data_IF_795516596792
#
_entry.id   IF_795516596792
#
_cell.length_a   1.000
_cell.length_b   1.000
_cell.length_c   1.000
_cell.angle_alpha   90.00
_cell.angle_beta   90.00
_cell.angle_gamma   90.00
#
_symmetry.space_group_name_H-M   'P 1'
#
loop_
_entity.id
_entity.type
_entity.pdbx_description
1 polymer ?
#
# COMPACT_ATOMS: atom_id res chain seq x y z
N UNK A 1 -51.04 -31.35 0.74
CA UNK A 1 -50.24 -32.50 0.68
C UNK A 1 -48.75 -31.36 0.81
N UNK A 2 -48.93 -31.50 2.12
CA UNK A 2 -47.02 -30.73 2.56
C UNK A 2 -46.27 -31.03 1.74
N UNK A 3 -45.31 -30.98 1.17
CA UNK A 3 -44.28 -31.97 0.85
C UNK A 3 -42.79 -31.03 2.32
N UNK A 4 -43.13 -32.58 3.20
CA UNK A 4 -41.84 -32.13 4.23
C UNK A 4 -40.24 -32.51 3.01
N UNK A 5 -39.46 -31.28 2.76
CA UNK A 5 -38.06 -30.99 2.94
C UNK A 5 -37.32 -30.05 3.31
N UNK A 6 -37.84 -29.62 4.38
CA UNK A 6 -36.90 -29.13 5.55
C UNK A 6 -35.43 -29.51 5.51
N UNK A 7 -34.60 -29.40 4.14
CA UNK A 7 -33.03 -29.69 4.54
C UNK A 7 -32.52 -29.13 5.40
N UNK A 8 -32.32 -30.22 6.40
CA UNK A 8 -31.41 -30.15 7.98
C UNK A 8 -30.10 -29.74 6.77
N UNK A 9 -29.80 -28.37 7.23
CA UNK A 9 -28.55 -27.87 6.75
C UNK A 9 -27.72 -27.72 8.33
N UNK A 10 -26.71 -28.88 8.33
CA UNK A 10 -25.83 -28.88 9.39
C UNK A 10 -24.81 -28.29 9.65
N UNK A 11 -24.93 -27.02 8.73
CA UNK A 11 -23.62 -26.20 8.43
C UNK A 11 -22.12 -26.74 7.62
N UNK A 12 -22.53 -27.86 7.50
CA UNK A 12 -20.95 -27.82 6.61
C UNK A 12 -20.93 -27.94 4.71
N UNK A 13 -20.05 -27.42 4.41
CA UNK A 13 -19.99 -27.19 3.01
C UNK A 13 -21.05 -28.45 2.51
N UNK A 14 -21.46 -28.52 0.95
CA UNK A 14 -21.45 -29.39 0.37
C UNK A 14 -20.73 -30.42 -0.25
N UNK A 15 -20.97 -31.72 -0.01
CA UNK A 15 -20.28 -32.81 -0.32
C UNK A 15 -19.78 -32.38 -1.77
N UNK A 16 -18.33 -32.14 -2.34
CA UNK A 16 -17.47 -31.90 -2.98
C UNK A 16 -16.75 -30.37 -3.05
N UNK A 17 -17.28 -29.35 -1.83
CA UNK A 17 -16.34 -28.24 -1.68
C UNK A 17 -15.49 -28.81 -1.30
N UNK A 18 -14.29 -28.91 -1.77
CA UNK A 18 -13.22 -28.54 -1.47
C UNK A 18 -12.66 -27.23 -0.26
N UNK A 19 -12.64 -26.97 0.85
CA UNK A 19 -12.06 -25.84 1.77
C UNK A 19 -10.80 -25.15 0.64
N UNK A 20 -11.53 -24.21 0.24
CA UNK A 20 -10.25 -23.11 -0.37
C UNK A 20 -8.87 -23.19 0.24
N UNK A 21 -7.73 -23.66 -0.37
CA UNK A 21 -6.18 -23.57 0.41
C UNK A 21 -6.65 -22.05 1.03
N UNK A 22 -6.28 -22.60 2.61
CA UNK A 22 -5.42 -21.22 3.09
C UNK A 22 -4.43 -20.56 2.39
N UNK A 23 -4.73 -18.66 2.43
CA UNK A 23 -3.83 -17.98 1.41
C UNK A 23 -2.92 -18.51 2.02
N UNK A 24 -1.83 -18.25 1.18
CA UNK A 24 -0.42 -18.64 1.79
C UNK A 24 0.39 -17.23 2.12
N UNK A 25 1.27 -16.98 2.85
CA UNK A 25 1.92 -15.77 3.37
C UNK A 25 2.21 -14.78 2.59
N UNK A 26 2.92 -15.27 1.01
CA UNK A 26 2.46 -14.09 0.00
C UNK A 26 1.16 -13.90 -0.25
N UNK A 27 0.08 -14.46 -0.50
CA UNK A 27 -1.25 -14.01 -0.69
C UNK A 27 -1.52 -13.40 0.46
N UNK A 28 -1.68 -13.26 1.47
CA UNK A 28 -1.53 -12.25 2.84
C UNK A 28 -1.20 -11.05 2.13
N UNK A 29 0.07 -11.14 1.77
CA UNK A 29 0.77 -9.56 1.85
C UNK A 29 0.94 -9.03 0.98
N UNK A 30 0.09 -10.24 -0.66
CA UNK A 30 -0.55 -8.91 -1.60
C UNK A 30 -1.96 -8.50 -1.12
N UNK A 31 -2.85 -9.59 -0.72
CA UNK A 31 -3.93 -8.71 -0.20
C UNK A 31 -3.64 -7.11 0.62
N UNK A 32 -2.71 -7.20 1.38
CA UNK A 32 -2.35 -6.38 2.61
C UNK A 32 -1.86 -5.66 1.90
N UNK A 33 -1.07 -5.53 0.37
CA UNK A 33 -0.53 -3.58 -0.03
C UNK A 33 -1.56 -3.52 -1.42
N UNK A 34 -2.80 -4.44 -2.10
CA UNK A 34 -3.80 -4.30 -2.04
C UNK A 34 -4.83 -3.01 -1.64
N UNK A 35 -5.21 -3.68 0.23
CA UNK A 35 -5.73 -2.81 1.04
C UNK A 35 -5.31 -1.54 1.12
N UNK A 36 -4.11 -1.81 1.24
CA UNK A 36 -3.16 -0.54 1.43
C UNK A 36 -3.35 0.66 0.69
N UNK A 37 -3.05 0.08 -0.85
CA UNK A 37 -3.32 1.02 -1.69
C UNK A 37 -4.98 1.27 -2.24
N UNK A 38 -6.13 0.57 -1.85
CA UNK A 38 -7.50 0.90 -1.83
C UNK A 38 -7.48 2.01 -0.88
N UNK A 39 -6.96 1.87 0.32
CA UNK A 39 -6.82 3.19 1.06
C UNK A 39 -6.45 4.74 0.87
N UNK A 40 -5.38 4.45 -0.04
CA UNK A 40 -4.90 5.77 -0.41
C UNK A 40 -5.50 6.39 -1.54
N UNK A 41 -6.35 5.40 -2.46
CA UNK A 41 -7.60 5.65 -3.31
C UNK A 41 -8.09 5.96 -2.72
N UNK A 42 -8.91 5.73 -1.24
CA UNK A 42 -10.39 6.18 -0.97
C UNK A 42 -9.78 7.46 -0.68
N UNK A 43 -8.16 7.95 -0.44
CA UNK A 43 -7.99 8.84 0.29
C UNK A 43 -7.93 9.17 1.97
N UNK A 44 -8.05 8.00 2.74
CA UNK A 44 -7.71 7.48 3.78
C UNK A 44 -6.34 7.50 4.31
N UNK A 45 -5.51 8.14 5.49
CA UNK A 45 -4.17 8.36 5.81
C UNK A 45 -3.53 7.96 4.54
N UNK A 46 -2.96 8.87 3.41
CA UNK A 46 -2.81 8.56 2.21
C UNK A 46 -1.24 8.04 1.84
N UNK A 47 -0.50 8.99 2.71
CA UNK A 47 0.53 9.28 3.18
C UNK A 47 1.58 7.80 4.05
N UNK A 48 0.94 7.70 4.88
CA UNK A 48 1.29 6.32 5.99
C UNK A 48 0.76 5.43 5.00
N UNK A 49 -0.68 4.76 4.52
CA UNK A 49 -0.65 3.81 3.76
C UNK A 49 0.25 3.46 2.83
N UNK A 50 0.36 4.72 1.78
CA UNK A 50 1.42 4.60 0.69
C UNK A 50 3.21 4.41 1.19
N UNK A 51 3.64 5.11 1.77
CA UNK A 51 4.80 4.59 2.67
C UNK A 51 4.80 3.39 3.09
N UNK A 52 4.30 2.52 3.87
CA UNK A 52 3.67 1.09 4.37
C UNK A 52 4.13 0.36 3.52
N UNK A 53 3.19 0.32 2.06
CA UNK A 53 2.70 -0.70 1.11
C UNK A 53 4.40 -0.58 0.23
N UNK A 54 4.89 0.81 0.12
CA UNK A 54 6.47 0.83 -0.48
C UNK A 54 7.50 0.18 0.06
N UNK A 55 7.42 0.53 1.63
CA UNK A 55 8.62 -0.52 2.85
C UNK A 55 8.16 -1.40 2.13
N UNK A 56 6.90 -2.44 2.19
CA UNK A 56 6.43 -3.50 2.07
C UNK A 56 7.07 -4.39 0.76
N UNK A 57 6.87 -3.59 -0.71
CA UNK A 57 7.38 -3.61 -1.86
C UNK A 57 8.62 -4.31 -1.74
N UNK A 58 9.25 -3.18 -1.54
CA UNK A 58 10.57 -2.88 -2.07
C UNK A 58 11.36 -4.24 -1.13
N UNK A 59 10.79 -4.68 -0.08
CA UNK A 59 11.60 -5.99 0.76
C UNK A 59 11.68 -7.03 -0.03
N UNK A 60 10.25 -6.75 -0.48
CA UNK A 60 9.87 -8.68 -0.90
C UNK A 60 10.18 -8.57 -2.82
N UNK A 61 10.84 -7.48 -3.37
CA UNK A 61 11.10 -7.35 -4.58
C UNK A 61 12.72 -8.18 -4.88
N UNK A 62 13.04 -8.17 -4.05
CA UNK A 62 14.52 -9.37 -4.23
C UNK A 62 14.43 -10.84 -4.40
N UNK A 63 15.55 -11.07 -5.62
CA UNK A 63 15.62 -12.37 -5.86
C UNK A 63 15.65 -13.27 -5.09
N UNK A 64 15.44 -13.52 -4.00
CA UNK A 64 15.90 -14.35 -2.43
C UNK A 64 13.92 -14.66 -2.36
N UNK A 65 12.77 -13.75 -2.22
CA UNK A 65 12.01 -13.93 -1.87
C UNK A 65 10.87 -14.87 -3.19
N UNK A 66 9.82 -15.26 -3.30
CA UNK A 66 8.95 -15.98 -3.74
C UNK A 66 8.62 -14.94 -4.87
N UNK A 67 7.97 -15.27 -6.29
CA UNK A 67 7.86 -14.59 -7.29
C UNK A 67 6.16 -14.21 -7.27
N UNK A 68 5.58 -13.39 -7.48
CA UNK A 68 4.22 -13.49 -7.57
C UNK A 68 3.93 -13.96 -9.28
N UNK A 69 2.80 -14.43 -9.30
CA UNK A 69 1.93 -14.55 -10.42
C UNK A 69 1.90 -13.12 -11.03
N UNK A 70 1.75 -13.82 -12.30
CA UNK A 70 0.69 -12.75 -13.56
C UNK A 70 -0.78 -12.21 -12.66
N UNK A 71 -1.45 -13.15 -12.13
CA UNK A 71 -2.67 -12.45 -11.79
C UNK A 71 -2.29 -11.53 -10.75
N UNK A 72 -1.74 -12.47 -9.63
CA UNK A 72 -1.71 -11.22 -8.70
C UNK A 72 -0.75 -10.06 -9.18
N UNK A 73 0.38 -9.49 -10.17
CA UNK A 73 1.08 -8.58 -10.56
C UNK A 73 -0.20 -7.34 -10.94
N UNK A 74 -0.97 -8.43 -11.88
CA UNK A 74 -2.04 -7.64 -12.63
C UNK A 74 -3.46 -7.15 -11.70
N UNK A 75 -3.39 -7.67 -10.42
CA UNK A 75 -4.49 -6.83 -9.52
C UNK A 75 -3.29 -6.00 -8.74
N UNK A 76 -2.04 -6.06 -7.78
CA UNK A 76 -1.45 -5.05 -7.58
C UNK A 76 -1.11 -3.55 -8.46
N UNK A 77 -1.10 -4.31 -10.05
CA UNK A 77 -0.97 -2.65 -10.75
C UNK A 77 -2.20 -2.22 -11.35
N UNK A 78 -3.89 -2.82 -10.68
CA UNK A 78 -4.71 -2.52 -10.88
C UNK A 78 -5.06 -1.43 -9.70
N UNK A 79 -4.75 -1.86 -8.68
CA UNK A 79 -4.82 -1.24 -7.28
C UNK A 79 -4.03 -0.01 -7.35
N UNK A 80 -2.83 -0.08 -8.45
CA UNK A 80 -1.63 1.14 -8.01
C UNK A 80 -2.69 2.24 -9.09
N UNK A 81 -3.07 1.74 -10.09
CA UNK A 81 -3.29 2.45 -11.10
C UNK A 81 -4.74 3.06 -10.20
N UNK A 82 -5.80 2.37 -9.93
CA UNK A 82 -6.67 3.60 -9.06
C UNK A 82 -6.03 4.08 -7.45
N UNK A 83 -5.02 3.86 -7.45
CA UNK A 83 -4.74 4.96 -6.58
C UNK A 83 -3.72 5.97 -7.22
N UNK A 84 -3.36 5.92 -8.45
CA UNK A 84 -2.38 6.76 -9.16
C UNK A 84 -3.05 8.57 -8.64
N UNK A 85 -3.87 8.75 -8.98
CA UNK A 85 -4.39 10.50 -8.94
C UNK A 85 -4.55 10.80 -7.39
N UNK A 86 -4.81 9.83 -6.39
CA UNK A 86 -4.79 10.35 -5.05
C UNK A 86 -3.01 10.16 -4.54
N UNK A 87 -2.42 9.64 -4.99
CA UNK A 87 -1.14 9.53 -4.88
C UNK A 87 -0.74 11.14 -5.09
N UNK A 88 -0.97 11.53 -6.37
CA UNK A 88 0.00 12.50 -7.05
C UNK A 88 -0.52 13.51 -6.77
N UNK A 89 -2.05 13.78 -6.01
CA UNK A 89 -2.46 14.84 -4.90
C UNK A 89 -1.89 15.07 -4.10
N UNK A 90 -0.70 14.47 -3.36
CA UNK A 90 0.05 14.50 -2.11
C UNK A 90 0.90 14.92 -2.53
N UNK A 91 1.34 15.77 -3.17
CA UNK A 91 2.72 16.42 -4.12
C UNK A 91 2.34 17.79 -4.65
N UNK A 92 2.91 18.99 -4.59
CA UNK A 92 3.03 20.23 -4.59
C UNK A 92 3.05 20.18 -6.40
N UNK A 93 2.00 20.03 -7.42
CA UNK A 93 1.84 20.12 -9.06
C UNK A 93 2.29 21.18 -9.39
N UNK A 94 3.33 22.33 -8.88
CA UNK A 94 4.10 23.10 -9.61
C UNK A 94 5.67 22.64 -9.67
N UNK A 95 6.48 21.22 -8.63
CA UNK A 95 7.39 21.20 -8.54
C UNK A 95 7.81 19.60 -8.52
N UNK A 96 6.94 19.07 -7.73
CA UNK A 96 7.36 17.37 -7.22
C UNK A 96 6.49 16.59 -8.22
N UNK A 97 5.27 17.33 -9.13
CA UNK A 97 4.37 16.19 -9.22
C UNK A 97 5.00 15.25 -10.82
N UNK A 98 5.93 16.41 -11.62
CA UNK A 98 7.37 14.96 -12.68
C UNK A 98 7.50 14.15 -11.95
N UNK A 99 8.28 14.23 -10.46
CA UNK A 99 8.96 12.83 -10.20
C UNK A 99 8.07 12.14 -9.49
N UNK A 100 7.47 12.80 -8.86
CA UNK A 100 6.42 11.89 -8.45
C UNK A 100 5.38 10.42 -9.19
N UNK A 101 5.25 11.01 -10.22
CA UNK A 101 4.63 10.89 -11.42
C UNK A 101 5.48 9.11 -11.85
N UNK A 102 7.01 9.72 -12.46
CA UNK A 102 8.19 8.93 -13.01
C UNK A 102 8.42 8.18 -11.46
N UNK A 103 7.84 8.35 -9.84
CA UNK A 103 8.38 7.52 -9.15
C UNK A 103 7.05 6.59 -9.00
N UNK A 104 5.54 6.91 -9.72
CA UNK A 104 4.96 6.04 -9.07
C UNK A 104 4.88 4.58 -10.45
N UNK A 105 5.40 5.23 -11.94
CA UNK A 105 5.62 4.43 -12.74
C UNK A 105 7.05 3.69 -12.35
N UNK A 106 7.84 3.81 -11.36
CA UNK A 106 8.96 2.87 -11.27
C UNK A 106 8.17 1.91 -9.97
N UNK A 107 7.13 2.52 -9.73
CA UNK A 107 6.46 1.05 -8.56
C UNK A 107 5.91 0.29 -9.35
N UNK A 108 5.26 0.73 -10.36
CA UNK A 108 4.95 -0.20 -11.47
C UNK A 108 5.80 -0.89 -12.16
N UNK A 109 6.88 -0.41 -12.22
CA UNK A 109 8.50 -1.14 -12.80
C UNK A 109 8.72 -2.78 -11.48
N UNK A 110 8.65 -2.15 -10.79
CA UNK A 110 8.90 -3.31 -9.44
C UNK A 110 8.14 -3.84 -9.47
N UNK A 111 6.81 -3.91 -9.19
CA UNK A 111 5.49 -5.38 -9.50
C UNK A 111 5.92 -5.98 -10.47
N UNK A 112 5.79 -5.20 -12.12
CA UNK A 112 6.11 -6.26 -12.59
C UNK A 112 7.64 -6.82 -12.79
N UNK A 113 8.81 -6.16 -11.67
CA UNK A 113 9.98 -6.93 -12.38
C UNK A 113 10.13 -7.97 -11.00
N UNK A 114 8.95 -8.31 -10.12
CA UNK A 114 8.81 -9.33 -8.91
C UNK A 114 8.21 -9.73 -9.64
N UNK A 115 7.32 -10.10 -10.77
CA UNK A 115 6.53 -10.80 -11.33
C UNK A 115 7.99 -12.20 -12.87
N UNK A 116 8.73 -11.04 -12.94
CA UNK A 116 9.64 -11.40 -13.97
C UNK A 116 10.55 -12.72 -13.48
N UNK A 117 10.42 -13.78 -14.90
CA UNK A 117 11.91 -14.96 -14.40
C UNK A 117 12.90 -14.19 -14.00
N UNK A 118 13.97 -14.82 -13.68
CA UNK A 118 15.40 -14.32 -13.53
C UNK A 118 16.17 -14.16 -14.86
N UNK A 119 15.84 -15.06 -16.14
CA UNK A 119 16.52 -14.96 -17.48
C UNK A 119 15.79 -13.73 -17.75
N UNK A 120 14.74 -13.30 -17.57
CA UNK A 120 13.98 -12.38 -18.04
C UNK A 120 14.31 -11.41 -17.27
N UNK A 121 14.63 -10.69 -16.11
CA UNK A 121 15.93 -9.86 -15.61
C UNK A 121 17.01 -9.39 -15.78
N UNK A 122 17.63 -11.02 -16.39
CA UNK A 122 19.39 -10.71 -17.06
C UNK A 122 19.31 -10.16 -18.39
N UNK A 123 18.08 -10.51 -19.11
CA UNK A 123 17.98 -9.73 -20.20
C UNK A 123 17.73 -7.73 -20.05
N UNK A 124 17.40 -7.19 -18.77
CA UNK A 124 16.83 -6.27 -18.70
C UNK A 124 18.52 -5.35 -18.61
N UNK A 125 18.41 -4.06 -18.61
CA UNK A 125 19.44 -2.80 -18.38
C UNK A 125 19.78 -2.66 -17.05
N UNK A 126 21.58 -2.80 -16.45
CA UNK A 126 21.96 -3.34 -15.02
C UNK A 126 20.92 -1.57 -14.32
N UNK A 127 21.03 -0.80 -15.03
CA UNK A 127 20.43 0.53 -14.28
C UNK A 127 19.18 0.31 -13.66
N UNK A 128 18.32 -0.42 -14.43
CA UNK A 128 16.85 -0.39 -14.69
C UNK A 128 16.42 -0.61 -13.02
N UNK A 129 16.11 -1.79 -12.79
CA UNK A 129 16.15 -2.39 -11.37
C UNK A 129 16.63 -0.88 -10.32
N UNK A 130 17.82 -0.47 -10.56
CA UNK A 130 18.01 0.67 -9.34
C UNK A 130 17.46 1.63 -9.65
N UNK A 131 17.33 2.70 -10.20
CA UNK A 131 16.41 3.48 -10.61
C UNK A 131 14.92 3.56 -10.26
N UNK A 132 14.46 2.01 -10.66
CA UNK A 132 13.00 1.82 -10.11
C UNK A 132 12.79 1.74 -8.30
N UNK A 133 13.98 0.83 -7.77
CA UNK A 133 14.13 1.03 -6.38
C UNK A 133 14.60 2.73 -5.85
N UNK A 134 15.48 3.34 -6.55
CA UNK A 134 15.62 5.03 -6.21
C UNK A 134 14.40 5.67 -6.06
N UNK A 135 13.47 5.92 -7.45
CA UNK A 135 12.24 6.30 -7.04
C UNK A 135 11.08 5.56 -6.36
N UNK A 136 11.11 4.68 -6.07
CA UNK A 136 10.04 4.15 -4.92
C UNK A 136 10.61 4.57 -3.80
N UNK A 137 11.93 4.35 -3.24
CA UNK A 137 12.57 4.93 -1.93
C UNK A 137 12.27 6.51 -1.61
N UNK A 138 12.25 7.18 -3.20
CA UNK A 138 11.95 8.46 -2.83
C UNK A 138 10.86 9.30 -2.14
N UNK A 139 9.54 8.42 -3.46
CA UNK A 139 8.13 8.23 -2.90
C UNK A 139 8.03 7.96 -1.75
N UNK A 140 8.34 6.91 -1.05
CA UNK A 140 8.43 6.46 0.14
C UNK A 140 8.77 7.14 1.62
N UNK A 141 9.85 7.74 1.24
CA UNK A 141 10.76 8.75 2.04
C UNK A 141 9.71 10.38 2.13
N UNK A 142 9.41 10.56 1.13
CA UNK A 142 8.90 11.99 0.80
C UNK A 142 7.18 11.89 1.77
N UNK A 143 6.35 10.39 1.56
CA UNK A 143 5.30 9.81 2.09
C UNK A 143 5.10 9.76 3.85
N UNK A 144 6.69 9.59 4.12
CA UNK A 144 7.18 9.12 5.52
C UNK A 144 7.52 10.81 6.07
N UNK A 145 7.94 11.99 5.26
CA UNK A 145 8.24 13.16 6.00
C UNK A 145 7.12 13.48 5.91
N UNK A 146 5.90 13.49 5.00
CA UNK A 146 4.61 14.50 5.51
C UNK A 146 4.03 13.73 6.90
N UNK A 147 3.83 12.52 6.79
CA UNK A 147 3.16 11.43 8.29
C UNK A 147 4.30 12.59 9.67
N UNK A 148 5.35 12.55 9.02
CA UNK A 148 6.30 13.37 10.54
C UNK A 148 5.80 14.76 10.84
N UNK A 149 5.45 15.26 9.67
CA UNK A 149 5.31 16.32 9.25
C UNK A 149 4.13 17.24 10.43
N UNK A 150 2.98 16.32 9.67
CA UNK A 150 1.54 15.93 10.73
C UNK A 150 1.84 15.85 12.00
N UNK A 151 2.21 14.86 12.70
CA UNK A 151 2.70 14.65 14.12
C UNK A 151 3.53 15.63 14.71
N UNK A 152 4.20 16.23 14.16
CA UNK A 152 5.04 17.83 14.52
C UNK A 152 3.85 19.07 14.76
N UNK A 153 2.92 18.94 13.27
CA UNK A 153 1.84 19.76 14.14
C UNK A 153 1.09 19.76 15.27
N UNK A 154 0.30 18.45 14.96
CA UNK A 154 -0.30 18.24 16.09
C UNK A 154 0.12 18.12 17.93
N UNK A 155 1.44 17.47 17.90
CA UNK A 155 2.25 17.80 18.91
C UNK A 155 2.33 19.75 19.29
N UNK A 156 2.49 20.56 18.57
CA UNK A 156 2.57 21.92 18.42
C UNK A 156 0.89 22.25 18.88
N UNK A 157 0.35 22.08 18.02
CA UNK A 157 -1.16 22.33 18.69
C UNK A 157 -1.29 21.78 19.74
N UNK A 158 -1.13 20.50 20.63
CA UNK A 158 -1.47 19.85 21.89
C UNK A 158 -0.25 21.11 22.71
N UNK A 159 0.52 21.48 22.57
CA UNK A 159 0.80 22.72 23.42
C UNK A 159 0.65 23.70 23.66
N UNK A 160 -0.03 24.09 22.62
CA UNK A 160 -0.33 25.70 22.64
C UNK A 160 -1.89 25.47 23.69
N UNK A 161 -2.64 24.04 22.94
CA UNK A 161 -3.75 24.12 23.79
C UNK A 161 -3.52 24.19 25.39
N UNK A 162 -2.54 23.17 25.44
CA UNK A 162 -1.75 22.43 27.50
C UNK A 162 -1.85 24.04 28.13
N UNK A 163 -0.90 25.15 27.73
CA UNK A 163 -0.72 26.34 27.63
C UNK A 163 -2.11 27.41 27.81
N UNK A 164 -2.88 27.56 26.69
CA UNK A 164 -4.13 27.87 27.14
C UNK A 164 -4.39 27.72 28.59
N UNK A 165 -5.03 26.60 27.99
CA UNK A 165 -5.83 25.64 29.83
C UNK A 165 -5.11 25.70 31.08
N UNK A 166 -4.00 26.11 31.24
CA UNK A 166 -2.93 26.64 32.31
C UNK A 166 -2.95 28.09 32.30
N UNK A 167 -3.67 28.76 31.43
CA UNK A 167 -3.89 30.54 31.88
C UNK A 167 -4.72 30.19 32.31
N UNK A 168 -5.78 30.07 31.87
CA UNK A 168 -7.58 30.31 32.25
C UNK A 168 -7.57 29.25 33.52
N UNK A 169 -6.92 28.55 33.90
CA UNK A 169 -6.74 27.73 35.48
C UNK A 169 -6.58 28.68 36.53
N UNK A 170 -5.30 29.50 36.17
CA UNK A 170 -4.48 30.44 36.81
C UNK A 170 -5.12 31.63 36.95
N UNK A 171 -5.91 32.29 35.82
CA UNK A 171 -6.88 33.12 36.18
C UNK A 171 -8.41 32.93 36.42
N UNK A 172 -8.76 31.80 37.20
CA UNK A 172 -9.77 31.87 37.34
C UNK A 172 -9.98 31.17 38.89
N UNK A 173 -8.54 30.97 39.73
CA UNK A 173 -8.16 30.91 40.81
C UNK A 173 -7.43 31.81 41.63
#
# INVERSE_FOLDING_TARGET
>A
MMNDQELDYNGLPPLGCEASPEPTELEHKIGWLCDCLARVAAGAEQAFNLSEALCSLQTETSRRHARISPTQRDRLLRSLAMAHTSILRLFDASREWPTAAEAVDAVAGLICWWAETDEARDTRHKHLFADFQAYARWLRNTCHNLCLLEDIVRRAGQRRADVIADIIRRTAA
#
